data_IF_480264241227
#
_entry.id   IF_480264241227
#
_cell.length_a   1.000
_cell.length_b   1.000
_cell.length_c   1.000
_cell.angle_alpha   90.00
_cell.angle_beta   90.00
_cell.angle_gamma   90.00
#
_symmetry.space_group_name_H-M   'P 1'
#
loop_
_entity.id
_entity.type
_entity.pdbx_description
1 polymer ?
#
# COMPACT_ATOMS: atom_id res chain seq x y z
N UNK A 1 8.21 -4.33 -0.37
CA UNK A 1 6.55 -4.36 -0.22
C UNK A 1 6.71 -3.31 -1.29
N UNK A 2 5.64 -3.78 -2.37
CA UNK A 2 5.46 -2.41 -3.37
C UNK A 2 3.81 -2.93 -3.25
N UNK A 3 3.36 -2.10 -3.40
CA UNK A 3 1.47 -1.86 -3.69
C UNK A 3 1.45 -0.94 -4.41
N UNK A 4 -0.09 -1.61 -5.88
CA UNK A 4 -0.45 -0.74 -6.68
C UNK A 4 -2.02 -1.37 -6.69
N UNK A 5 -2.45 -0.23 -7.17
CA UNK A 5 -4.32 -0.60 -7.53
C UNK A 5 -4.15 -0.99 -8.52
N UNK A 6 -5.40 -2.10 -8.41
CA UNK A 6 -5.47 -2.98 -9.86
C UNK A 6 -6.97 -3.15 -10.32
N UNK A 7 -7.57 -2.68 -11.48
CA UNK A 7 -8.24 -2.58 -11.82
C UNK A 7 -9.50 -1.31 -11.84
N UNK A 8 -9.23 -1.04 -10.52
CA UNK A 8 -10.11 0.26 -10.06
C UNK A 8 -9.39 1.08 -9.23
N UNK A 9 -9.51 2.24 -8.96
CA UNK A 9 -9.06 3.54 -7.55
C UNK A 9 -8.84 2.68 -6.11
N UNK A 10 -7.95 2.80 -5.46
CA UNK A 10 -7.92 2.32 -4.19
C UNK A 10 -9.02 3.54 -3.11
N UNK A 11 -9.45 3.59 -2.07
CA UNK A 11 -9.83 4.64 -1.58
C UNK A 11 -9.53 4.26 -0.04
N UNK A 12 -9.59 5.05 0.25
CA UNK A 12 -8.51 4.97 1.95
C UNK A 12 -7.69 4.30 2.86
N UNK A 13 -6.84 4.27 1.68
CA UNK A 13 -5.56 3.59 1.72
C UNK A 13 -5.03 3.86 2.89
N UNK A 14 -4.58 2.71 4.18
CA UNK A 14 -3.61 3.33 5.30
C UNK A 14 -2.44 2.28 5.67
N UNK A 15 -1.46 2.45 5.63
CA UNK A 15 -0.39 1.72 5.80
C UNK A 15 0.33 1.92 7.00
N UNK A 16 0.36 0.86 7.78
CA UNK A 16 0.60 1.23 9.54
C UNK A 16 2.13 0.23 10.18
N UNK A 17 3.03 0.80 10.57
CA UNK A 17 4.40 0.15 11.00
C UNK A 17 5.31 0.16 9.34
N UNK A 18 5.37 0.66 8.55
CA UNK A 18 5.69 0.36 7.26
C UNK A 18 6.86 2.00 7.60
N UNK A 19 8.24 1.91 6.69
CA UNK A 19 8.92 3.09 6.46
C UNK A 19 8.25 4.64 6.55
N UNK A 20 7.38 4.24 5.17
CA UNK A 20 6.67 5.45 4.71
C UNK A 20 5.30 4.92 5.05
N UNK A 21 4.54 5.10 6.14
CA UNK A 21 3.31 4.91 6.59
C UNK A 21 1.68 6.03 6.10
N UNK A 22 1.28 5.52 5.44
CA UNK A 22 -0.06 6.16 4.99
C UNK A 22 -1.10 6.62 5.64
N UNK A 23 -1.88 7.36 5.65
CA UNK A 23 -3.49 7.18 6.27
C UNK A 23 -4.33 7.93 5.36
N UNK A 24 -5.40 7.09 5.29
CA UNK A 24 -6.48 7.80 4.04
C UNK A 24 -6.23 8.15 3.19
N UNK A 25 -5.39 7.72 2.58
CA UNK A 25 -4.61 7.84 1.01
C UNK A 25 -5.33 7.62 -0.31
N UNK A 26 -5.44 8.47 -1.26
CA UNK A 26 -6.60 7.69 -2.76
C UNK A 26 -4.70 7.29 -3.88
N UNK A 27 -5.50 6.15 -4.06
CA UNK A 27 -4.47 5.40 -4.74
C UNK A 27 -5.35 5.32 -6.02
N UNK A 28 -4.94 6.24 -7.50
CA UNK A 28 -5.47 6.10 -8.47
C UNK A 28 -4.99 4.65 -9.46
N UNK A 29 -5.96 3.76 -10.03
CA UNK A 29 -5.50 2.86 -10.99
C UNK A 29 -4.28 3.22 -11.88
N UNK A 30 -4.25 4.14 -12.34
CA UNK A 30 -3.75 4.77 -13.29
C UNK A 30 -2.25 5.34 -12.67
N UNK A 31 -2.20 5.31 -11.53
CA UNK A 31 -1.19 6.14 -10.86
C UNK A 31 0.14 4.98 -11.21
N UNK A 32 1.13 5.35 -11.54
CA UNK A 32 2.48 4.56 -11.46
C UNK A 32 3.25 4.94 -10.08
N UNK A 33 2.86 5.33 -8.90
CA UNK A 33 3.14 5.26 -7.62
C UNK A 33 3.01 3.97 -6.80
N UNK A 34 3.54 3.39 -7.32
CA UNK A 34 4.30 1.99 -6.98
C UNK A 34 5.15 2.60 -5.28
N UNK A 35 4.07 2.28 -4.36
CA UNK A 35 4.07 2.66 -2.94
C UNK A 35 5.32 1.59 -2.54
N UNK A 36 6.63 1.25 -2.63
CA UNK A 36 7.84 0.91 -2.50
C UNK A 36 8.07 0.82 -0.69
N UNK A 37 7.52 0.28 0.16
CA UNK A 37 7.76 -0.01 1.35
C UNK A 37 8.64 -0.80 2.26
N UNK A 38 9.12 -0.48 3.27
CA UNK A 38 9.92 -1.32 4.31
C UNK A 38 9.35 -1.28 5.45
N UNK A 39 9.56 -2.48 5.95
CA UNK A 39 9.20 -2.80 7.26
C UNK A 39 10.06 -2.17 8.39
N UNK A 40 9.84 -1.12 9.22
CA UNK A 40 10.54 -0.47 9.92
C UNK A 40 10.43 -0.50 11.15
N UNK A 41 9.76 -1.52 11.91
CA UNK A 41 9.45 -2.05 13.03
C UNK A 41 9.69 -3.16 13.24
N UNK A 42 9.60 -3.84 14.85
CA UNK A 42 9.59 -4.86 14.90
C UNK A 42 8.05 -5.70 14.44
N UNK A 43 7.04 -4.14 14.51
CA UNK A 43 5.48 -5.45 14.35
C UNK A 43 5.54 -5.24 12.88
N UNK A 44 4.48 -6.26 12.49
CA UNK A 44 3.68 -6.70 11.09
C UNK A 44 3.53 -5.23 10.60
N UNK A 45 3.53 -4.92 9.64
CA UNK A 45 2.79 -4.13 8.39
C UNK A 45 1.60 -4.11 8.38
N UNK A 46 0.48 -3.58 8.41
CA UNK A 46 -0.92 -3.57 8.63
C UNK A 46 -1.07 -2.74 7.36
N UNK A 47 -1.46 -2.93 6.46
CA UNK A 47 -2.46 -2.80 5.06
C UNK A 47 -3.81 -2.53 5.28
N UNK A 48 -4.47 -1.39 4.97
CA UNK A 48 -6.29 -1.42 5.16
C UNK A 48 -6.36 -0.65 3.67
N UNK A 49 -7.46 -0.59 3.99
CA UNK A 49 -8.10 0.09 2.35
C UNK A 49 -9.91 0.34 2.70
N UNK A 50 -10.48 0.80 2.23
CA UNK A 50 -11.96 1.10 1.98
C UNK A 50 -12.74 0.40 0.68
N UNK A 51 -12.32 0.37 -0.42
CA UNK A 51 -12.75 -0.05 -1.59
C UNK A 51 -11.71 0.06 -2.81
N UNK A 52 -11.89 -1.53 -3.63
CA UNK A 52 -11.08 -1.16 -4.99
C UNK A 52 -10.34 -2.39 -4.76
N UNK A 53 -8.99 -2.81 -5.62
CA UNK A 53 -8.35 -4.16 -5.14
C UNK A 53 -6.78 -3.44 -5.34
N UNK A 54 -6.32 -4.16 -4.73
CA UNK A 54 -4.81 -3.70 -4.25
C UNK A 54 -3.99 -5.00 -4.75
N UNK A 55 -3.02 -4.44 -5.50
CA UNK A 55 -1.79 -6.08 -5.54
C UNK A 55 -0.81 -5.63 -4.67
N UNK A 56 -0.51 -6.77 -3.89
CA UNK A 56 0.66 -6.38 -2.70
C UNK A 56 2.13 -7.95 -3.83
N UNK A 57 2.88 -7.06 -3.62
CA UNK A 57 3.96 -7.19 -4.32
C UNK A 57 5.11 -7.26 -3.10
N UNK A 58 5.24 -8.87 -2.59
CA UNK A 58 6.26 -9.21 -1.37
C UNK A 58 7.71 -9.59 -2.51
N UNK A 59 8.83 -8.67 -2.73
CA UNK A 59 10.09 -9.16 -3.35
C UNK A 59 11.13 -9.19 -2.04
N UNK A 60 11.96 -10.32 -1.93
CA UNK A 60 12.62 -10.65 -0.98
C UNK A 60 13.99 -10.61 -1.94
N UNK A 61 14.34 -9.57 -1.72
CA UNK A 61 16.36 -9.14 -2.50
C UNK A 61 16.77 -8.86 -0.92
#
# INVERSE_FOLDING_TARGET
MSLFAFCDDVEKLTIKNAKYPLVDEFLPFYSSLCISNEQNSDLPIIVSFEKGTLLVMLSND
#
